data_IF_719550802037
#
_entry.id   IF_719550802037
#
_cell.length_a   1.000
_cell.length_b   1.000
_cell.length_c   1.000
_cell.angle_alpha   90.00
_cell.angle_beta   90.00
_cell.angle_gamma   90.00
#
_symmetry.space_group_name_H-M   'P 1'
#
loop_
_entity.id
_entity.type
_entity.pdbx_description
1 polymer ?
#
# COMPACT_ATOMS: atom_id res chain seq x y z
N UNK A 1 -57.75 48.85 -11.94
CA UNK A 1 -57.15 49.09 -10.57
C UNK A 1 -57.86 46.79 -10.54
N UNK A 2 -56.19 46.45 -9.92
CA UNK A 2 -55.82 45.52 -9.04
C UNK A 2 -57.11 44.11 -8.98
N UNK A 3 -56.85 42.78 -10.54
CA UNK A 3 -56.88 41.89 -9.44
C UNK A 3 -56.04 40.83 -9.23
N UNK A 4 -56.31 40.79 -7.32
CA UNK A 4 -55.27 39.45 -7.45
C UNK A 4 -55.15 38.53 -7.82
N UNK A 5 -54.51 37.48 -8.35
CA UNK A 5 -54.20 36.60 -8.39
C UNK A 5 -53.45 36.20 -7.13
N UNK A 6 -54.12 35.17 -6.16
CA UNK A 6 -53.57 34.38 -5.48
C UNK A 6 -52.77 32.92 -5.75
N UNK A 7 -51.71 33.05 -5.85
CA UNK A 7 -50.93 31.74 -6.11
C UNK A 7 -50.40 31.04 -5.02
N UNK A 8 -51.30 30.02 -4.10
CA UNK A 8 -50.57 29.28 -3.38
C UNK A 8 -49.79 28.31 -4.25
N UNK A 9 -48.53 28.38 -3.18
CA UNK A 9 -47.74 27.26 -3.93
C UNK A 9 -47.36 26.66 -2.65
N UNK A 10 -48.25 25.26 -2.74
CA UNK A 10 -48.06 24.25 -1.57
C UNK A 10 -46.70 23.44 -1.50
N UNK A 11 -46.13 24.09 -0.54
CA UNK A 11 -44.71 23.76 -0.33
C UNK A 11 -44.70 21.98 0.54
N UNK A 12 -44.79 21.53 -0.51
CA UNK A 12 -44.90 19.76 -0.36
C UNK A 12 -43.32 19.80 0.44
N UNK A 13 -43.32 19.84 1.57
CA UNK A 13 -42.60 19.16 2.43
C UNK A 13 -42.98 17.56 2.61
N UNK A 14 -42.16 16.98 1.59
CA UNK A 14 -41.76 15.46 1.80
C UNK A 14 -40.92 15.37 2.48
N UNK A 15 -41.25 14.84 4.13
CA UNK A 15 -40.74 14.22 4.93
C UNK A 15 -40.33 13.17 4.40
N UNK A 16 -39.88 13.03 3.93
CA UNK A 16 -38.95 11.21 3.49
C UNK A 16 -38.95 10.32 4.85
N UNK A 17 -39.24 9.33 5.07
CA UNK A 17 -39.03 8.12 5.93
C UNK A 17 -37.63 7.95 6.43
N UNK A 18 -36.84 8.71 6.96
CA UNK A 18 -35.60 7.71 7.17
C UNK A 18 -35.66 5.94 7.28
N UNK A 19 -35.30 5.64 6.06
CA UNK A 19 -35.68 4.09 6.02
C UNK A 19 -34.08 4.39 7.01
N UNK A 20 -33.73 3.40 7.36
CA UNK A 20 -33.08 2.80 7.77
C UNK A 20 -32.08 1.74 6.77
N UNK A 21 -31.56 2.50 5.72
CA UNK A 21 -30.94 1.12 4.54
C UNK A 21 -29.95 0.51 5.10
N UNK A 22 -30.63 -0.87 5.89
CA UNK A 22 -30.13 -2.21 6.42
C UNK A 22 -29.34 -2.76 5.04
N UNK A 23 -28.29 -2.84 4.67
CA UNK A 23 -27.87 -3.80 3.67
C UNK A 23 -27.28 -2.82 2.53
N UNK A 24 -27.12 -1.52 2.45
CA UNK A 24 -26.45 -0.66 1.11
C UNK A 24 -25.01 -1.06 0.74
N UNK A 25 -24.52 -2.00 2.30
CA UNK A 25 -22.97 -1.82 1.83
C UNK A 25 -22.60 -3.21 2.07
N UNK A 26 -23.31 -3.86 2.55
CA UNK A 26 -23.13 -5.39 3.15
C UNK A 26 -22.39 -6.52 1.76
N UNK A 27 -22.95 -5.89 0.68
CA UNK A 27 -22.67 -6.69 -0.66
C UNK A 27 -21.71 -6.17 -1.46
N UNK A 28 -20.91 -5.18 -0.60
CA UNK A 28 -19.83 -3.99 -1.73
C UNK A 28 -18.51 -4.72 -1.31
N UNK A 29 -17.85 -5.18 -1.83
CA UNK A 29 -16.55 -5.24 -2.47
C UNK A 29 -15.54 -4.89 -3.29
N UNK A 30 -14.65 -4.01 -3.55
CA UNK A 30 -13.76 -3.92 -4.01
C UNK A 30 -13.63 -4.24 -5.92
N UNK A 31 -13.96 -5.63 -6.19
CA UNK A 31 -14.55 -6.06 -7.20
C UNK A 31 -15.02 -5.87 -8.05
N UNK A 32 -16.49 -5.40 -7.58
CA UNK A 32 -17.69 -5.10 -7.68
C UNK A 32 -17.39 -3.52 -7.85
N UNK A 33 -16.74 -2.71 -7.38
CA UNK A 33 -16.49 -0.92 -7.40
C UNK A 33 -15.94 -0.98 -8.73
N UNK A 34 -15.14 -1.77 -8.92
CA UNK A 34 -14.41 -1.42 -10.40
C UNK A 34 -15.00 -2.00 -11.55
N UNK A 35 -15.62 -2.84 -11.24
CA UNK A 35 -16.36 -2.93 -12.22
C UNK A 35 -17.48 -1.73 -12.62
N UNK A 36 -18.11 -1.66 -11.93
CA UNK A 36 -18.94 -0.30 -12.09
C UNK A 36 -18.16 0.69 -13.28
N UNK A 37 -19.34 1.35 -14.00
CA UNK A 37 -19.39 2.92 -14.51
C UNK A 37 -18.16 3.92 -13.57
N UNK A 38 -17.61 4.53 -14.07
CA UNK A 38 -16.93 5.92 -13.21
C UNK A 38 -17.84 7.06 -12.78
N UNK A 39 -18.47 7.13 -13.51
CA UNK A 39 -19.84 7.85 -12.88
C UNK A 39 -20.99 7.31 -11.48
N UNK A 40 -20.52 5.78 -11.75
CA UNK A 40 -21.59 5.42 -10.64
C UNK A 40 -20.74 5.05 -9.39
N UNK A 41 -18.91 5.36 -9.73
CA UNK A 41 -18.62 5.03 -8.45
C UNK A 41 -18.55 6.21 -7.39
N UNK A 42 -18.88 5.37 -6.26
CA UNK A 42 -18.86 6.67 -5.34
C UNK A 42 -17.40 6.34 -4.15
N UNK A 43 -16.60 7.30 -4.61
CA UNK A 43 -15.01 7.39 -4.15
C UNK A 43 -14.66 7.14 -2.96
N UNK A 44 -16.05 7.91 -1.93
CA UNK A 44 -15.47 7.57 -0.64
C UNK A 44 -16.05 6.44 0.30
N UNK A 45 -17.06 5.89 -0.63
CA UNK A 45 -17.73 4.28 -0.39
C UNK A 45 -16.33 3.26 -0.80
N UNK A 46 -15.75 3.62 -2.19
CA UNK A 46 -14.71 3.01 -2.41
C UNK A 46 -13.59 2.76 -1.51
N UNK A 47 -13.33 4.18 -0.66
CA UNK A 47 -12.13 3.88 0.05
C UNK A 47 -12.52 3.79 1.30
N UNK A 48 -13.71 3.32 1.83
CA UNK A 48 -14.04 2.84 3.32
C UNK A 48 -14.27 1.45 3.43
N UNK A 49 -14.32 0.64 1.59
CA UNK A 49 -14.43 -0.45 1.55
C UNK A 49 -12.68 -0.94 1.31
N UNK A 50 -12.20 -0.32 1.15
CA UNK A 50 -10.73 -0.66 1.23
C UNK A 50 -10.23 -0.61 2.60
N UNK A 51 -10.88 0.39 3.04
CA UNK A 51 -10.24 0.41 4.76
C UNK A 51 -10.96 -1.11 5.59
N UNK A 52 -11.91 -2.25 4.67
CA UNK A 52 -12.33 -2.60 5.61
C UNK A 52 -11.34 -3.89 5.95
N UNK A 53 -9.91 -4.47 5.10
CA UNK A 53 -9.12 -4.86 5.12
C UNK A 53 -8.81 -5.04 6.48
N UNK A 54 -8.43 -3.74 7.01
CA UNK A 54 -7.41 -2.94 8.08
C UNK A 54 -8.85 -2.71 9.15
N UNK A 55 -9.41 -2.81 9.17
CA UNK A 55 -10.33 -2.97 10.40
C UNK A 55 -11.99 -3.58 9.44
N UNK A 56 -12.16 -4.79 9.92
CA UNK A 56 -13.58 -5.84 9.31
C UNK A 56 -14.21 -5.44 9.95
N UNK A 57 -14.55 -4.52 11.36
CA UNK A 57 -16.05 -4.04 11.84
C UNK A 57 -16.28 -2.81 11.46
N UNK A 58 -15.58 -1.80 10.64
CA UNK A 58 -15.74 -0.65 10.05
C UNK A 58 -17.41 0.08 9.84
N UNK A 59 -17.96 0.62 10.36
CA UNK A 59 -19.28 1.21 9.86
C UNK A 59 -18.97 1.98 8.94
N UNK A 60 -19.38 1.36 7.78
CA UNK A 60 -19.01 1.97 6.37
C UNK A 60 -20.26 3.31 6.34
N UNK A 61 -21.59 2.87 7.09
CA UNK A 61 -22.44 3.92 6.63
C UNK A 61 -22.54 4.94 8.07
N UNK A 62 -21.88 4.84 8.76
CA UNK A 62 -21.19 6.20 9.81
C UNK A 62 -20.69 6.56 9.40
N UNK A 63 -19.54 6.54 8.82
CA UNK A 63 -18.32 7.18 7.83
C UNK A 63 -19.12 7.72 6.64
N UNK A 64 -20.17 7.15 5.95
CA UNK A 64 -20.90 7.64 4.70
C UNK A 64 -21.38 8.91 5.22
N UNK A 65 -22.21 8.36 6.25
CA UNK A 65 -23.05 10.26 7.05
C UNK A 65 -22.04 11.18 7.05
N UNK A 66 -20.95 11.03 8.02
CA UNK A 66 -20.05 11.76 8.39
C UNK A 66 -19.38 12.65 6.74
N UNK A 67 -19.09 12.00 5.73
CA UNK A 67 -18.47 12.73 4.40
C UNK A 67 -19.90 13.40 4.00
N UNK A 68 -20.84 12.81 4.15
CA UNK A 68 -22.42 13.55 3.29
C UNK A 68 -22.84 14.90 4.25
N UNK A 69 -22.57 14.92 5.64
CA UNK A 69 -22.80 16.01 6.43
C UNK A 69 -21.82 17.65 6.33
N UNK A 70 -20.72 17.04 6.00
CA UNK A 70 -19.42 17.50 5.91
C UNK A 70 -19.66 18.39 3.94
N UNK A 71 -19.65 17.62 3.26
CA UNK A 71 -20.15 18.00 1.36
C UNK A 71 -21.62 19.08 2.00
N UNK A 72 -22.80 18.68 2.67
CA UNK A 72 -23.63 19.42 2.65
C UNK A 72 -23.15 20.84 3.51
N UNK A 73 -22.70 20.95 4.50
CA UNK A 73 -22.15 22.29 5.22
C UNK A 73 -21.33 23.19 3.66
N UNK A 74 -20.42 22.29 3.29
CA UNK A 74 -19.54 23.04 2.09
C UNK A 74 -20.91 23.55 0.98
N UNK A 75 -21.37 22.96 0.74
CA UNK A 75 -22.46 23.40 -0.32
C UNK A 75 -23.35 24.44 0.18
N UNK A 76 -23.73 24.36 1.41
CA UNK A 76 -24.46 25.49 1.92
C UNK A 76 -23.48 26.89 1.91
N UNK A 77 -22.26 26.74 2.40
CA UNK A 77 -21.30 27.86 2.52
C UNK A 77 -20.91 27.89 0.93
N UNK A 78 -21.11 27.35 -0.14
CA UNK A 78 -20.12 27.98 -1.22
C UNK A 78 -21.82 28.78 -1.57
N UNK A 79 -22.97 28.33 -1.23
CA UNK A 79 -24.17 29.23 -2.11
C UNK A 79 -24.22 29.05 -3.48
N UNK A 80 -24.20 28.24 -4.17
CA UNK A 80 -24.13 28.27 -5.81
C UNK A 80 -22.92 28.13 -6.45
N UNK A 81 -21.82 28.66 -5.66
CA UNK A 81 -20.32 29.62 -6.36
C UNK A 81 -19.91 28.45 -7.39
N UNK A 82 -19.76 28.53 -8.54
CA UNK A 82 -19.12 27.59 -9.46
C UNK A 82 -17.48 27.93 -9.76
N UNK A 83 -17.14 29.23 -9.62
CA UNK A 83 -15.71 29.79 -9.77
C UNK A 83 -14.59 28.99 -9.25
N UNK A 84 -13.69 28.14 -9.73
CA UNK A 84 -12.86 26.90 -9.34
C UNK A 84 -12.00 27.31 -7.93
N UNK A 85 -11.83 29.16 -8.06
CA UNK A 85 -10.82 29.15 -7.28
C UNK A 85 -11.49 29.43 -5.56
N UNK A 86 -12.80 29.62 -5.73
CA UNK A 86 -14.16 29.79 -4.37
C UNK A 86 -14.01 28.64 -3.99
N UNK A 87 -14.31 27.50 -5.12
CA UNK A 87 -14.29 26.01 -4.72
C UNK A 87 -12.96 25.82 -4.17
N UNK A 88 -11.80 25.64 -4.69
CA UNK A 88 -10.65 25.36 -4.00
C UNK A 88 -10.36 25.71 -2.42
N UNK A 89 -10.40 27.37 -2.29
CA UNK A 89 -10.61 28.03 -1.07
C UNK A 89 -11.47 27.67 -0.11
N UNK A 90 -12.58 27.55 -0.46
CA UNK A 90 -13.59 27.02 0.64
C UNK A 90 -13.27 25.42 1.13
N UNK A 91 -12.79 24.58 0.52
CA UNK A 91 -12.67 23.20 0.78
C UNK A 91 -11.10 23.26 1.83
N UNK A 92 -10.40 23.67 1.23
CA UNK A 92 -9.20 24.33 1.95
C UNK A 92 -9.74 24.98 3.09
N UNK A 93 -10.80 25.89 3.23
CA UNK A 93 -10.96 26.79 4.66
C UNK A 93 -11.80 25.58 5.22
N UNK A 94 -12.51 24.97 4.87
CA UNK A 94 -13.65 23.53 5.82
C UNK A 94 -12.46 22.95 6.19
N UNK A 95 -11.80 21.95 5.40
CA UNK A 95 -10.49 21.35 5.91
C UNK A 95 -9.72 21.89 7.26
N UNK A 96 -9.08 22.74 6.94
CA UNK A 96 -7.70 23.00 7.24
C UNK A 96 -7.63 24.66 8.34
N UNK A 97 -8.74 25.62 8.40
CA UNK A 97 -8.49 26.60 8.85
C UNK A 97 -9.69 26.48 10.13
N UNK A 98 -9.69 26.48 11.46
CA UNK A 98 -10.82 26.62 12.51
C UNK A 98 -11.51 27.66 12.15
N UNK A 99 -12.89 27.29 11.99
CA UNK A 99 -13.88 28.50 12.37
C UNK A 99 -15.40 27.59 12.88
N UNK A 100 -16.36 28.54 13.01
CA UNK A 100 -17.37 28.03 12.79
C UNK A 100 -18.39 27.20 11.95
N UNK A 101 -18.11 27.25 10.55
CA UNK A 101 -17.89 26.69 9.81
C UNK A 101 -17.55 24.73 9.58
N UNK A 102 -16.75 24.51 10.73
CA UNK A 102 -16.62 23.17 11.13
C UNK A 102 -16.04 22.84 12.33
N UNK A 103 -17.20 23.37 13.33
CA UNK A 103 -17.13 23.76 14.97
C UNK A 103 -15.64 23.41 15.64
N UNK A 104 -15.00 24.43 15.03
CA UNK A 104 -13.61 24.82 15.08
C UNK A 104 -12.60 23.59 15.15
N UNK A 105 -12.56 22.72 14.47
CA UNK A 105 -11.72 21.61 14.25
C UNK A 105 -11.21 21.44 13.24
N UNK A 106 -9.76 21.00 12.81
CA UNK A 106 -9.02 21.35 11.44
C UNK A 106 -8.46 19.83 11.59
N UNK A 107 -8.21 19.94 9.96
CA UNK A 107 -7.79 18.39 9.87
C UNK A 107 -5.89 18.89 9.39
N UNK A 108 -5.19 18.03 9.94
CA UNK A 108 -3.70 18.35 10.02
C UNK A 108 -3.02 17.23 9.11
N UNK A 109 -1.35 17.88 8.98
CA UNK A 109 -0.81 16.26 8.31
C UNK A 109 -0.03 15.69 9.97
N UNK A 110 0.01 14.46 10.11
CA UNK A 110 0.73 13.84 11.15
C UNK A 110 2.29 13.75 10.37
N UNK A 111 2.85 14.68 11.70
CA UNK A 111 4.46 15.17 12.02
C UNK A 111 4.70 13.83 12.65
N UNK A 112 4.15 13.12 13.43
CA UNK A 112 4.72 12.13 14.20
C UNK A 112 5.07 10.76 13.03
N UNK A 113 4.62 10.57 12.21
CA UNK A 113 4.26 9.79 10.86
C UNK A 113 4.52 9.63 9.76
N UNK A 114 5.81 10.83 9.14
CA UNK A 114 5.41 10.85 7.89
C UNK A 114 5.24 10.07 7.03
N UNK A 115 5.85 8.95 6.87
CA UNK A 115 5.80 7.75 6.09
C UNK A 115 4.75 7.25 6.39
N UNK A 116 3.73 7.70 6.80
CA UNK A 116 2.41 6.67 7.32
C UNK A 116 2.47 5.55 7.53
N UNK A 117 3.28 4.80 8.51
CA UNK A 117 3.64 3.63 8.98
C UNK A 117 2.18 3.24 9.50
N UNK A 118 2.01 4.59 10.37
CA UNK A 118 0.61 3.57 11.24
C UNK A 118 -0.63 3.57 10.21
N UNK A 119 -1.59 2.73 10.54
CA UNK A 119 -2.75 2.73 9.95
C UNK A 119 -3.81 3.50 9.82
N UNK A 120 -3.72 4.45 10.64
CA UNK A 120 -4.94 5.54 10.76
C UNK A 120 -4.18 6.41 9.61
N UNK A 121 -3.32 6.63 9.37
CA UNK A 121 -2.95 7.51 8.51
C UNK A 121 -2.60 6.54 6.95
N UNK A 122 -3.33 5.56 6.67
CA UNK A 122 -3.58 4.91 5.56
C UNK A 122 -4.58 4.99 4.72
N UNK A 123 -5.86 5.46 6.04
CA UNK A 123 -7.53 4.92 5.32
C UNK A 123 -7.63 5.68 5.69
N UNK A 124 -8.73 6.46 4.94
CA UNK A 124 -10.05 7.31 5.22
C UNK A 124 -10.49 7.25 6.43
N UNK A 125 -11.03 6.42 7.42
CA UNK A 125 -11.68 6.03 8.55
C UNK A 125 -10.74 6.98 9.88
N UNK A 126 -9.74 6.61 9.54
CA UNK A 126 -8.20 6.79 10.35
C UNK A 126 -8.47 7.98 10.40
N UNK A 127 -8.22 9.27 9.05
CA UNK A 127 -8.35 10.50 9.12
C UNK A 127 -9.07 10.81 9.65
N UNK A 128 -10.42 10.58 9.09
CA UNK A 128 -11.71 11.14 9.92
C UNK A 128 -12.16 10.98 11.23
N UNK A 129 -11.63 9.97 11.72
CA UNK A 129 -11.35 9.92 13.53
C UNK A 129 -10.60 10.68 14.27
N UNK A 130 -9.15 10.62 13.79
CA UNK A 130 -7.89 11.41 14.57
C UNK A 130 -7.91 12.61 13.86
N UNK A 131 -8.29 13.02 12.71
CA UNK A 131 -8.11 14.56 12.07
C UNK A 131 -6.62 14.73 11.56
N UNK A 132 -5.55 14.03 11.93
CA UNK A 132 -4.16 13.55 11.53
C UNK A 132 -3.94 12.45 10.61
N UNK A 133 -3.40 13.16 9.54
CA UNK A 133 -3.46 12.45 7.90
C UNK A 133 -2.07 12.48 7.78
N UNK A 134 -1.93 11.95 5.98
CA UNK A 134 -0.39 11.43 5.52
C UNK A 134 -0.64 12.24 3.84
N UNK A 135 0.17 12.28 3.49
CA UNK A 135 0.20 12.33 1.64
C UNK A 135 -1.20 11.61 0.94
N UNK A 136 -1.45 10.09 1.49
CA UNK A 136 -2.32 9.24 0.86
C UNK A 136 -3.93 9.97 1.38
N UNK A 137 -3.89 10.17 2.76
CA UNK A 137 -5.20 10.39 3.57
C UNK A 137 -5.71 11.67 3.15
N UNK A 138 -4.62 12.46 3.54
CA UNK A 138 -5.42 14.47 2.71
C UNK A 138 -5.84 14.67 1.88
N UNK A 139 -5.33 14.23 0.96
CA UNK A 139 -5.96 14.11 -0.56
C UNK A 139 -7.16 13.36 -0.81
N UNK A 140 -6.71 12.23 -0.08
CA UNK A 140 -7.87 11.32 0.02
C UNK A 140 -9.65 12.05 0.06
N UNK A 141 -9.47 12.22 1.40
CA UNK A 141 -10.53 13.07 1.89
C UNK A 141 -11.13 14.03 1.29
N UNK A 142 -10.60 15.12 0.25
CA UNK A 142 -10.52 15.91 -0.45
C UNK A 142 -11.20 15.53 -1.37
N UNK A 143 -10.75 14.88 -2.57
CA UNK A 143 -11.20 14.15 -3.94
C UNK A 143 -12.62 13.53 -3.03
N UNK A 144 -12.85 12.78 -1.87
CA UNK A 144 -14.39 12.55 -1.60
C UNK A 144 -14.93 13.44 -1.46
N UNK A 145 -14.71 14.33 -1.08
CA UNK A 145 -15.51 15.92 -1.31
C UNK A 145 -15.65 16.31 -2.47
N UNK A 146 -14.98 16.77 -3.25
CA UNK A 146 -14.93 16.98 -4.31
C UNK A 146 -16.20 16.45 -5.11
N UNK A 147 -16.00 14.78 -5.25
CA UNK A 147 -16.12 14.03 -5.69
C UNK A 147 -17.82 13.99 -5.26
N UNK A 148 -18.62 13.72 -4.00
CA UNK A 148 -19.61 14.46 -3.52
C UNK A 148 -20.58 15.55 -4.01
N UNK A 149 -19.59 16.46 -4.17
CA UNK A 149 -20.15 18.01 -4.50
C UNK A 149 -20.26 17.76 -5.75
N UNK A 150 -19.84 17.21 -6.77
CA UNK A 150 -19.72 17.65 -8.17
C UNK A 150 -18.44 17.92 -9.15
N UNK A 151 -17.50 18.54 -7.86
CA UNK A 151 -16.39 19.39 -8.38
C UNK A 151 -15.84 18.46 -9.57
N UNK A 152 -14.75 18.92 -10.63
CA UNK A 152 -14.11 18.55 -11.30
C UNK A 152 -12.50 18.43 -10.89
N UNK A 153 -12.14 17.97 -9.58
CA UNK A 153 -11.32 17.79 -8.81
C UNK A 153 -10.97 15.99 -9.31
N UNK A 154 -9.63 15.85 -9.61
CA UNK A 154 -9.28 14.69 -10.13
C UNK A 154 -7.59 14.55 -9.44
N UNK A 155 -7.40 13.40 -9.09
CA UNK A 155 -5.75 13.12 -7.95
C UNK A 155 -4.88 12.76 -9.48
N UNK A 156 -3.61 13.42 -9.21
CA UNK A 156 -2.65 13.35 -9.92
C UNK A 156 -1.30 12.52 -8.91
N UNK A 157 -0.68 11.53 -9.51
CA UNK A 157 0.71 11.07 -9.06
C UNK A 157 1.82 12.01 -9.07
N UNK A 158 2.70 11.94 -8.32
CA UNK A 158 4.00 12.42 -7.95
C UNK A 158 4.99 11.21 -7.37
N UNK A 159 6.10 11.13 -7.82
CA UNK A 159 7.03 9.74 -6.81
C UNK A 159 6.09 10.03 -5.48
N UNK A 160 5.88 8.82 -4.86
CA UNK A 160 5.74 8.38 -3.73
C UNK A 160 4.39 9.51 -2.85
N UNK A 161 3.58 10.26 -3.60
CA UNK A 161 2.83 11.35 -3.30
C UNK A 161 1.85 11.08 -4.41
N UNK A 162 0.48 12.30 -3.59
CA UNK A 162 -0.81 12.71 -4.41
C UNK A 162 -0.55 13.85 -4.31
N UNK A 163 -1.44 14.55 -5.45
CA UNK A 163 -2.06 16.49 -5.39
C UNK A 163 -3.12 15.83 -6.24
N UNK A 164 -3.89 17.11 -5.79
CA UNK A 164 -5.14 16.89 -6.72
C UNK A 164 -4.88 18.04 -8.07
N UNK A 165 -5.90 18.00 -9.01
CA UNK A 165 -5.96 18.91 -10.01
C UNK A 165 -7.26 19.39 -9.99
N UNK A 166 -7.74 20.21 -9.68
CA UNK A 166 -9.22 21.34 -10.45
C UNK A 166 -9.08 21.19 -12.17
N UNK A 167 -9.83 20.49 -12.64
CA UNK A 167 -9.64 20.16 -14.26
C UNK A 167 -10.61 21.49 -14.57
N UNK A 168 -9.67 22.55 -15.48
CA UNK A 168 -10.77 23.75 -15.96
C UNK A 168 -9.62 24.02 -17.07
N UNK A 169 -10.66 24.43 -18.22
CA UNK A 169 -10.26 24.75 -19.30
C UNK A 169 -9.02 26.34 -19.06
N UNK A 170 -9.54 26.64 -18.14
CA UNK A 170 -9.06 28.76 -17.45
C UNK A 170 -8.02 28.13 -16.98
N UNK A 171 -7.89 26.97 -15.87
CA UNK A 171 -6.59 26.44 -14.96
C UNK A 171 -5.91 25.58 -15.41
N UNK A 172 -4.78 26.04 -16.16
CA UNK A 172 -4.30 24.74 -16.84
C UNK A 172 -3.31 24.06 -15.97
N UNK A 173 -2.77 24.41 -15.01
CA UNK A 173 -2.53 24.19 -13.55
C UNK A 173 -2.87 23.85 -12.60
N UNK A 174 -4.05 23.62 -12.58
CA UNK A 174 -4.87 24.10 -10.83
C UNK A 174 -4.84 23.11 -9.84
N UNK A 175 -3.52 22.74 -9.11
CA UNK A 175 -2.85 21.85 -8.41
C UNK A 175 -3.04 22.29 -7.16
N UNK A 176 -3.54 21.71 -6.19
CA UNK A 176 -3.94 21.56 -5.02
C UNK A 176 -3.28 20.59 -4.12
N UNK A 177 -2.28 21.11 -3.29
CA UNK A 177 -1.49 20.53 -2.44
C UNK A 177 -2.27 20.41 -1.03
N UNK A 178 -3.20 19.46 -0.88
CA UNK A 178 -3.50 18.78 0.19
C UNK A 178 -2.97 18.62 1.18
N UNK A 179 -1.21 18.47 1.28
CA UNK A 179 -0.45 18.39 2.51
C UNK A 179 0.20 19.39 3.09
N UNK A 180 -0.22 20.42 2.57
CA UNK A 180 -0.11 22.13 3.10
C UNK A 180 -1.43 22.75 2.35
N UNK A 181 -2.52 22.46 3.62
CA UNK A 181 -3.16 22.62 3.37
C UNK A 181 -4.47 23.11 2.14
N UNK A 182 -4.05 22.84 1.26
CA UNK A 182 -4.56 23.04 -0.53
C UNK A 182 -3.55 24.20 -1.05
N UNK A 183 -3.17 24.78 -0.71
CA UNK A 183 -2.23 25.80 -1.43
C UNK A 183 -1.83 25.21 -3.03
N UNK A 184 -1.68 26.49 -4.13
CA UNK A 184 -1.30 26.14 -5.27
C UNK A 184 0.28 25.57 -5.32
N UNK A 185 0.56 24.57 -6.28
CA UNK A 185 1.78 24.35 -6.24
C UNK A 185 1.72 24.05 -8.04
N UNK A 186 2.85 24.93 -8.56
CA UNK A 186 3.54 24.49 -9.90
C UNK A 186 3.60 23.24 -10.12
N UNK A 187 3.41 22.48 -11.29
CA UNK A 187 3.37 21.43 -11.97
C UNK A 187 5.59 21.26 -11.97
N UNK A 188 5.75 21.87 -12.61
CA UNK A 188 7.29 21.99 -12.47
C UNK A 188 8.04 22.06 -11.07
N UNK A 189 7.25 22.37 -9.92
CA UNK A 189 7.92 22.10 -8.60
C UNK A 189 7.56 20.76 -8.11
N UNK A 190 6.66 19.87 -8.49
CA UNK A 190 6.75 18.51 -8.52
C UNK A 190 7.99 17.92 -9.21
N UNK A 191 7.79 18.31 -10.27
CA UNK A 191 9.40 17.35 -10.89
C UNK A 191 10.56 17.59 -10.63
N UNK A 192 11.22 18.98 -10.19
CA UNK A 192 12.17 19.55 -9.92
C UNK A 192 12.33 18.39 -8.05
N UNK A 193 11.05 18.77 -7.54
CA UNK A 193 11.30 18.22 -5.80
C UNK A 193 11.51 16.86 -5.49
N UNK A 194 10.89 16.13 -6.54
CA UNK A 194 10.33 14.82 -6.63
C UNK A 194 11.55 13.97 -7.79
N UNK A 195 12.25 14.88 -8.49
CA UNK A 195 13.32 14.34 -9.38
C UNK A 195 12.40 13.29 -10.47
N UNK A 196 11.37 13.34 -11.33
CA UNK A 196 10.67 12.94 -12.19
C UNK A 196 11.32 13.35 -13.54
N UNK A 197 11.71 11.92 -13.87
CA UNK A 197 12.26 11.98 -15.54
C UNK A 197 11.74 12.42 -16.36
N UNK A 198 12.02 12.77 -17.43
CA UNK A 198 11.13 13.03 -18.65
C UNK A 198 10.07 12.53 -19.46
N UNK A 199 10.82 10.90 -19.46
CA UNK A 199 10.25 9.77 -19.76
C UNK A 199 9.27 9.06 -19.28
N UNK A 200 9.26 9.22 -17.71
CA UNK A 200 8.04 8.83 -16.86
C UNK A 200 7.00 9.94 -16.95
N UNK A 201 7.12 10.87 -17.36
CA UNK A 201 6.22 12.43 -17.85
C UNK A 201 5.47 11.21 -19.18
N UNK A 202 6.35 11.49 -19.92
CA UNK A 202 6.32 10.69 -21.77
C UNK A 202 5.14 9.46 -21.14
N UNK A 203 5.77 8.61 -20.32
CA UNK A 203 4.68 7.27 -20.65
C UNK A 203 3.64 7.11 -19.99
N UNK A 204 3.35 8.61 -19.20
CA UNK A 204 2.29 8.89 -18.46
C UNK A 204 1.94 8.06 -17.14
N UNK A 205 3.09 8.14 -16.59
CA UNK A 205 3.75 7.55 -15.13
C UNK A 205 2.83 8.76 -13.99
N UNK A 206 3.09 9.88 -14.17
CA UNK A 206 3.20 11.02 -13.15
C UNK A 206 2.62 12.13 -13.88
N UNK A 207 2.33 13.15 -13.25
CA UNK A 207 1.62 14.32 -13.11
C UNK A 207 0.49 13.90 -14.45
N UNK A 208 -0.09 12.84 -15.07
CA UNK A 208 -1.56 12.83 -15.43
C UNK A 208 -2.69 13.27 -14.42
N UNK A 209 -3.83 13.31 -14.46
CA UNK A 209 -4.80 13.19 -13.72
C UNK A 209 -5.18 12.03 -13.71
N UNK A 210 -6.37 11.13 -12.86
CA UNK A 210 -6.16 9.74 -12.93
C UNK A 210 -8.04 9.75 -12.91
N UNK A 211 -8.47 8.78 -13.72
CA UNK A 211 -9.85 8.45 -13.23
C UNK A 211 -10.42 8.18 -11.52
N UNK A 212 -11.03 7.71 -11.32
CA UNK A 212 -11.72 7.30 -10.08
C UNK A 212 -10.92 5.58 -9.39
N UNK A 213 -10.92 4.86 -11.33
CA UNK A 213 -10.87 3.45 -11.06
C UNK A 213 -9.31 3.39 -11.02
N UNK A 214 -8.49 4.75 -11.67
CA UNK A 214 -6.95 4.40 -11.31
C UNK A 214 -6.38 5.10 -9.82
N UNK A 215 -7.03 6.02 -9.77
CA UNK A 215 -6.94 6.65 -8.28
C UNK A 215 -6.73 5.52 -7.57
N UNK A 216 -8.15 4.96 -7.56
CA UNK A 216 -8.65 3.60 -6.47
C UNK A 216 -7.13 2.46 -6.75
N UNK A 217 -7.34 2.41 -7.95
CA UNK A 217 -6.11 1.10 -8.22
C UNK A 217 -4.14 1.43 -7.38
N UNK A 218 -4.58 2.84 -7.49
CA UNK A 218 -2.94 3.71 -7.12
C UNK A 218 -3.62 3.16 -4.98
N UNK A 219 -4.64 3.44 -4.88
CA UNK A 219 -4.65 3.23 -3.03
C UNK A 219 -4.52 1.21 -2.62
N UNK A 220 -4.96 0.36 -3.68
CA UNK A 220 -5.09 -0.84 -3.24
C UNK A 220 -3.16 -1.48 -3.04
N UNK A 221 -2.16 -0.89 -3.31
CA UNK A 221 -0.99 -1.10 -2.41
C UNK A 221 -0.70 -0.44 -0.94
N UNK A 222 -1.91 -0.13 -0.54
CA UNK A 222 -1.68 0.44 0.92
C UNK A 222 -2.52 -1.32 1.45
N UNK A 223 -3.35 -2.06 1.03
CA UNK A 223 -3.91 -2.79 1.28
C UNK A 223 -2.81 -4.41 0.75
N UNK A 224 -1.95 -4.01 -0.19
CA UNK A 224 -1.30 -5.21 -0.58
C UNK A 224 -0.03 -4.91 0.96
N UNK A 225 0.19 -3.47 1.02
CA UNK A 225 1.17 -3.39 2.48
C UNK A 225 0.60 -3.92 3.59
N UNK A 226 -0.82 -3.75 3.78
CA UNK A 226 -1.27 -4.24 4.67
C UNK A 226 -1.04 -5.72 4.94
N UNK A 227 -1.82 -6.44 4.14
CA UNK A 227 -1.80 -7.77 3.96
C UNK A 227 -0.07 -8.41 4.17
N UNK A 228 0.60 -8.17 3.36
CA UNK A 228 2.31 -8.58 3.35
C UNK A 228 2.66 -7.90 4.66
N UNK A 229 2.94 -7.01 5.19
CA UNK A 229 3.59 -6.30 6.38
C UNK A 229 2.78 -7.32 7.90
N UNK A 230 1.66 -7.06 8.00
CA UNK A 230 0.72 -7.32 9.16
C UNK A 230 0.38 -8.29 8.95
N UNK A 231 -0.56 -9.29 8.14
CA UNK A 231 -1.09 -10.53 8.33
C UNK A 231 -0.09 -11.37 7.35
N UNK A 232 0.71 -11.35 6.94
CA UNK A 232 2.24 -11.70 6.41
C UNK A 232 1.36 -12.88 5.38
N UNK A 233 0.43 -12.45 4.47
CA UNK A 233 -0.26 -13.29 3.48
C UNK A 233 0.06 -12.38 1.96
N UNK A 234 1.26 -13.08 1.70
CA UNK A 234 2.17 -12.65 0.29
C UNK A 234 0.83 -12.97 -0.86
N UNK A 235 0.03 -13.74 -1.05
CA UNK A 235 -1.10 -14.12 -1.86
C UNK A 235 -1.70 -13.10 -1.86
N UNK A 236 -2.39 -12.75 -0.99
CA UNK A 236 -3.42 -11.37 -1.22
C UNK A 236 -2.99 -10.07 -1.70
N UNK A 237 -1.22 -9.92 -1.13
CA UNK A 237 -0.20 -8.98 -1.16
C UNK A 237 -0.34 -8.63 -2.76
N UNK A 238 0.38 -10.06 -3.52
CA UNK A 238 0.24 -9.87 -4.74
C UNK A 238 -0.89 -9.80 -5.62
N UNK A 239 -2.38 -10.70 -5.55
CA UNK A 239 -3.43 -10.11 -5.76
C UNK A 239 -3.85 -8.64 -5.94
N UNK A 240 -4.02 -8.20 -4.92
CA UNK A 240 -4.38 -6.39 -5.22
C UNK A 240 -3.40 -5.67 -5.68
N UNK A 241 -2.33 -6.19 -5.41
CA UNK A 241 -0.99 -5.83 -6.62
C UNK A 241 -0.94 -5.80 -8.49
N UNK A 242 -1.46 -6.86 -8.78
CA UNK A 242 -2.04 -7.42 -9.83
C UNK A 242 -3.23 -7.05 -10.28
N UNK A 243 -4.23 -6.58 -9.55
CA UNK A 243 -5.19 -5.62 -9.84
C UNK A 243 -5.17 -4.32 -10.07
N UNK A 244 -3.99 -3.70 -9.21
CA UNK A 244 -3.37 -2.37 -9.52
C UNK A 244 -2.91 -2.35 -10.94
N UNK A 245 -1.81 -3.09 -11.25
CA UNK A 245 -1.51 -2.80 -12.66
C UNK A 245 -2.53 -3.44 -13.70
N UNK A 246 -3.78 -3.88 -13.42
CA UNK A 246 -4.67 -4.49 -15.11
C UNK A 246 -5.72 -3.26 -14.93
N UNK A 247 -5.62 -2.54 -13.80
CA UNK A 247 -6.38 -1.23 -13.90
C UNK A 247 -5.50 0.02 -14.53
N UNK A 248 -4.01 -0.08 -14.36
CA UNK A 248 -3.48 1.05 -14.49
C UNK A 248 -1.96 0.63 -15.13
N UNK A 249 -2.10 0.37 -16.62
CA UNK A 249 -0.83 0.35 -17.16
C UNK A 249 0.47 1.08 -16.75
N UNK A 250 0.54 2.36 -16.65
CA UNK A 250 1.22 2.80 -15.85
C UNK A 250 1.59 2.97 -14.80
N UNK A 251 1.41 2.31 -13.74
CA UNK A 251 1.58 2.53 -12.66
C UNK A 251 2.83 1.62 -12.26
N UNK A 252 3.65 2.42 -12.43
CA UNK A 252 5.15 1.79 -11.75
C UNK A 252 5.04 1.14 -10.62
N UNK A 253 4.71 2.01 -9.72
CA UNK A 253 5.28 1.65 -8.32
C UNK A 253 4.03 0.36 -8.29
N UNK A 254 2.94 -0.32 -8.70
CA UNK A 254 2.69 -1.43 -8.68
C UNK A 254 3.30 -2.26 -9.43
N UNK A 255 3.96 -2.15 -10.84
CA UNK A 255 5.18 -3.02 -11.16
C UNK A 255 6.16 -3.70 -9.87
N UNK A 256 6.67 -2.21 -9.40
CA UNK A 256 8.22 -2.45 -8.72
C UNK A 256 7.75 -3.31 -7.29
N UNK A 257 6.69 -3.46 -6.55
CA UNK A 257 6.29 -3.93 -5.55
C UNK A 257 5.68 -5.43 -5.69
N UNK A 258 5.34 -5.12 -7.18
CA UNK A 258 5.10 -7.09 -7.58
C UNK A 258 6.32 -7.65 -7.79
N UNK A 259 7.57 -6.95 -8.28
CA UNK A 259 8.49 -7.92 -8.32
C UNK A 259 9.19 -7.96 -7.07
N UNK A 260 9.09 -7.54 -6.15
CA UNK A 260 9.50 -7.45 -4.63
C UNK A 260 8.57 -8.57 -4.42
N UNK A 261 7.59 -8.82 -4.75
CA UNK A 261 6.61 -9.88 -3.81
C UNK A 261 7.06 -11.21 -4.83
N UNK A 262 7.00 -11.33 -5.96
CA UNK A 262 7.70 -12.59 -6.73
C UNK A 262 9.14 -12.61 -5.72
N UNK A 263 10.01 -11.58 -5.55
CA UNK A 263 11.38 -11.97 -4.73
C UNK A 263 10.96 -13.02 -3.63
N UNK A 264 9.95 -12.11 -2.37
CA UNK A 264 9.77 -12.35 -1.63
C UNK A 264 9.40 -14.27 -1.77
N UNK A 265 8.29 -14.02 -2.66
CA UNK A 265 8.00 -15.78 -3.14
C UNK A 265 9.07 -16.46 -3.21
N UNK A 266 10.18 -16.15 -4.15
CA UNK A 266 11.14 -17.21 -4.59
C UNK A 266 11.80 -17.19 -2.88
N UNK A 267 11.77 -16.40 -1.81
CA UNK A 267 12.83 -16.98 -1.02
C UNK A 267 11.87 -18.12 0.21
N UNK A 268 10.22 -17.51 0.12
CA UNK A 268 9.94 -18.86 0.53
C UNK A 268 9.91 -20.01 0.02
N UNK A 269 9.43 -20.35 -1.09
CA UNK A 269 9.94 -21.57 -1.72
C UNK A 269 11.24 -22.00 -1.71
N UNK A 270 12.65 -21.34 -1.38
CA UNK A 270 13.54 -21.56 -0.75
C UNK A 270 13.69 -22.00 0.67
N UNK A 271 13.03 -21.65 1.37
CA UNK A 271 13.11 -21.67 2.67
C UNK A 271 12.12 -22.60 2.93
N UNK A 272 10.90 -23.44 1.87
CA UNK A 272 10.43 -24.51 2.17
C UNK A 272 11.50 -25.27 2.00
N UNK A 273 12.02 -25.91 0.18
CA UNK A 273 12.59 -26.94 -0.22
C UNK A 273 13.42 -27.23 0.80
N UNK A 274 14.74 -26.02 1.70
CA UNK A 274 15.51 -26.12 2.81
C UNK A 274 15.17 -26.81 3.95
N UNK A 275 13.72 -26.51 4.26
CA UNK A 275 13.52 -27.69 5.87
C UNK A 275 12.88 -28.87 5.56
N UNK A 276 12.31 -29.33 3.82
CA UNK A 276 12.44 -30.58 2.95
C UNK A 276 13.63 -31.26 2.90
N UNK A 277 14.71 -30.65 2.66
CA UNK A 277 15.70 -30.88 2.86
C UNK A 277 16.82 -31.33 3.81
N UNK A 278 16.17 -30.70 4.86
CA UNK A 278 16.57 -30.72 6.09
C UNK A 278 15.94 -31.87 7.12
N UNK A 279 15.01 -32.14 6.81
CA UNK A 279 14.03 -33.51 7.36
C UNK A 279 14.64 -34.48 6.86
N UNK A 280 14.98 -34.70 5.22
CA UNK A 280 15.63 -35.26 4.72
C UNK A 280 17.03 -36.02 5.60
N UNK A 281 17.56 -34.75 5.89
CA UNK A 281 18.51 -35.43 5.99
C UNK A 281 18.67 -35.80 7.95
N UNK A 282 17.31 -35.85 8.84
CA UNK A 282 17.10 -36.01 10.09
C UNK A 282 16.83 -37.75 9.76
N UNK A 283 16.09 -38.15 8.63
CA UNK A 283 15.17 -38.74 8.50
C UNK A 283 16.44 -39.98 7.94
N UNK A 284 17.59 -39.72 7.08
CA UNK A 284 18.37 -40.70 6.80
C UNK A 284 19.81 -40.78 7.42
N UNK A 285 19.75 -39.78 8.51
CA UNK A 285 21.24 -39.59 9.01
C UNK A 285 20.57 -40.28 11.00
N UNK A 286 19.89 -40.96 11.03
CA UNK A 286 19.57 -41.18 12.19
C UNK A 286 20.80 -41.79 12.98
N UNK A 287 21.62 -41.65 14.10
CA UNK A 287 22.07 -42.14 14.76
C UNK A 287 22.25 -43.57 15.00
N UNK A 288 22.95 -44.57 14.74
CA UNK A 288 23.03 -45.71 15.03
C UNK A 288 23.02 -46.18 16.60
N UNK A 289 23.31 -44.93 17.36
CA UNK A 289 23.82 -44.85 19.13
C UNK A 289 23.00 -44.01 20.00
N UNK A 290 22.83 -44.70 21.08
CA UNK A 290 21.74 -44.02 22.16
C UNK A 290 22.22 -42.35 22.58
N UNK A 291 23.28 -42.44 22.34
CA UNK A 291 24.24 -41.33 23.37
C UNK A 291 23.69 -39.90 21.77
N UNK A 292 23.82 -40.29 20.51
CA UNK A 292 24.56 -39.14 19.32
C UNK A 292 22.49 -38.43 19.46
N UNK A 293 21.83 -38.93 20.28
CA UNK A 293 20.73 -38.08 20.66
C UNK A 293 20.33 -36.61 21.02
N UNK A 294 21.76 -36.40 21.71
CA UNK A 294 21.79 -35.07 22.32
C UNK A 294 22.50 -33.91 21.64
N UNK A 295 23.10 -33.85 19.81
CA UNK A 295 23.24 -32.75 19.38
C UNK A 295 22.15 -31.95 19.20
N UNK A 296 22.69 -30.15 19.73
CA UNK A 296 21.44 -29.52 19.77
C UNK A 296 21.20 -29.16 18.32
N UNK A 297 19.76 -28.72 18.03
CA UNK A 297 19.18 -28.61 16.74
C UNK A 297 20.00 -27.51 16.72
N UNK A 298 20.85 -27.40 15.30
CA UNK A 298 21.27 -25.92 14.57
C UNK A 298 19.69 -25.41 14.05
N UNK A 299 20.40 -23.99 14.15
CA UNK A 299 19.05 -22.85 14.01
C UNK A 299 18.63 -23.38 12.11
N UNK A 300 17.71 -23.22 11.53
CA UNK A 300 17.56 -23.71 9.81
C UNK A 300 18.28 -22.70 9.22
N UNK A 301 18.22 -21.46 10.00
CA UNK A 301 18.73 -19.95 9.22
C UNK A 301 20.34 -20.14 9.27
N UNK A 302 21.32 -21.04 9.55
CA UNK A 302 22.74 -21.07 9.68
C UNK A 302 23.39 -21.64 8.67
N UNK A 303 22.56 -22.22 7.65
CA UNK A 303 23.08 -22.96 6.66
C UNK A 303 22.46 -22.64 4.98
N UNK A 304 22.06 -21.09 4.97
CA UNK A 304 21.30 -20.31 3.93
C UNK A 304 22.21 -19.51 3.21
N UNK A 305 23.70 -19.32 3.67
CA UNK A 305 24.55 -18.84 2.62
C UNK A 305 25.27 -19.76 1.86
N UNK A 306 25.51 -21.18 2.35
CA UNK A 306 26.51 -21.89 1.27
C UNK A 306 25.40 -22.53 0.14
N UNK A 307 24.40 -22.34 0.06
CA UNK A 307 23.65 -23.09 -0.34
C UNK A 307 23.12 -21.99 -1.70
N UNK A 308 22.64 -20.62 -1.07
CA UNK A 308 22.72 -19.63 -2.35
C UNK A 308 23.48 -19.29 -3.07
N UNK A 309 25.09 -19.17 -2.49
CA UNK A 309 26.50 -19.53 -3.55
C UNK A 309 26.42 -20.86 -4.07
N UNK A 310 26.18 -21.84 -3.64
CA UNK A 310 25.89 -23.18 -4.61
C UNK A 310 25.07 -23.29 -5.64
N UNK A 311 23.67 -22.72 -5.40
CA UNK A 311 22.63 -21.82 -6.30
C UNK A 311 23.17 -20.68 -7.66
N UNK A 312 24.06 -20.20 -6.96
CA UNK A 312 24.26 -18.62 -7.97
C UNK A 312 23.18 -17.63 -7.82
N UNK A 313 22.55 -17.62 -6.22
CA UNK A 313 21.48 -16.69 -6.54
C UNK A 313 22.03 -15.24 -6.33
N UNK A 314 21.24 -14.09 -6.79
CA UNK A 314 21.08 -13.15 -6.67
C UNK A 314 20.99 -12.72 -4.85
N UNK A 315 22.54 -11.74 -4.71
CA UNK A 315 21.81 -10.91 -3.30
C UNK A 315 20.58 -10.60 -3.06
N UNK A 316 20.22 -10.67 -1.97
CA UNK A 316 18.85 -10.11 -1.54
C UNK A 316 19.16 -8.10 -1.90
N UNK A 317 17.85 -7.90 -2.63
CA UNK A 317 17.76 -6.95 -2.77
C UNK A 317 17.72 -5.83 -1.26
N UNK A 318 18.75 -4.86 -0.94
CA UNK A 318 18.47 -4.10 0.39
C UNK A 318 16.75 -4.20 0.29
N UNK A 319 15.88 -3.94 1.71
CA UNK A 319 14.64 -3.41 1.56
C UNK A 319 14.40 -2.16 1.35
N UNK A 320 14.68 -1.57 -0.18
CA UNK A 320 14.75 -0.47 -0.57
C UNK A 320 12.92 0.22 -0.25
N UNK A 321 12.56 0.46 0.61
CA UNK A 321 11.15 0.79 0.56
C UNK A 321 10.01 0.64 2.22
N UNK A 322 11.22 0.03 3.07
CA UNK A 322 11.06 -0.53 4.58
C UNK A 322 11.23 0.33 5.72
N UNK A 323 10.58 0.71 6.25
CA UNK A 323 11.14 1.54 7.21
C UNK A 323 12.06 0.43 8.48
N UNK A 324 13.07 1.11 9.05
CA UNK A 324 14.06 0.61 9.66
C UNK A 324 14.03 -0.20 11.07
N UNK A 325 13.74 -1.61 10.85
CA UNK A 325 12.99 -2.65 12.14
C UNK A 325 13.52 -3.82 11.73
N UNK A 326 13.83 -4.57 10.75
CA UNK A 326 14.09 -6.58 10.46
C UNK A 326 15.98 -5.94 10.23
N UNK A 327 16.14 -6.62 12.01
CA UNK A 327 17.43 -7.09 12.12
C UNK A 327 17.51 -8.79 11.85
N UNK A 328 17.96 -9.51 10.93
CA UNK A 328 18.48 -10.93 10.73
C UNK A 328 19.39 -10.74 12.44
N UNK A 329 18.85 -11.96 13.13
CA UNK A 329 19.94 -12.09 14.48
C UNK A 329 21.06 -12.96 13.87
N UNK A 330 22.05 -11.95 13.80
CA UNK A 330 23.16 -12.87 14.18
C UNK A 330 23.74 -12.55 15.23
N UNK A 331 24.38 -13.64 15.98
CA UNK A 331 25.42 -14.06 16.58
C UNK A 331 25.29 -15.47 17.58
N UNK A 332 26.13 -16.46 16.90
CA UNK A 332 25.92 -17.89 17.40
C UNK A 332 27.73 -18.09 18.00
N UNK A 333 28.03 -17.53 19.39
CA UNK A 333 29.60 -17.05 19.81
C UNK A 333 29.10 -18.16 21.26
N UNK A 334 30.20 -19.53 20.89
CA UNK A 334 30.22 -20.17 21.80
C UNK A 334 29.74 -21.55 21.90
N UNK A 335 29.99 -22.73 21.29
CA UNK A 335 29.83 -23.78 21.82
C UNK A 335 31.04 -24.64 21.99
N UNK A 336 30.98 -25.12 23.33
CA UNK A 336 32.13 -25.84 23.55
C UNK A 336 32.29 -27.39 22.92
N UNK A 337 33.89 -27.30 22.76
CA UNK A 337 35.14 -28.37 22.17
C UNK A 337 34.37 -29.52 23.33
N UNK A 338 33.97 -30.75 22.37
CA UNK A 338 32.97 -32.19 22.73
C UNK A 338 34.77 -33.01 21.95
N UNK A 339 34.80 -33.99 22.88
CA UNK A 339 36.09 -34.82 22.91
C UNK A 339 35.48 -35.75 21.61
N UNK A 340 36.79 -36.28 20.98
CA UNK A 340 36.55 -37.16 19.64
C UNK A 340 36.06 -38.23 20.80
N UNK A 341 34.75 -39.38 20.42
CA UNK A 341 34.75 -40.58 20.65
C UNK A 341 35.56 -41.64 19.72
N UNK A 342 36.04 -43.04 20.66
CA UNK A 342 36.71 -43.92 19.85
C UNK A 342 35.83 -44.58 18.82
N UNK A 343 36.27 -44.78 17.53
CA UNK A 343 36.24 -45.06 16.44
C UNK A 343 36.23 -46.77 16.03
N UNK A 344 34.79 -47.31 16.69
CA UNK A 344 34.71 -48.94 16.29
C UNK A 344 34.31 -49.07 14.86
N UNK A 345 35.06 -50.04 14.63
CA UNK A 345 34.69 -50.90 13.16
C UNK A 345 33.27 -51.24 12.72
N UNK A 346 32.28 -50.48 12.38
CA UNK A 346 31.72 -50.84 11.36
C UNK A 346 31.36 -52.34 10.75
N UNK A 347 30.34 -53.52 11.37
CA UNK A 347 30.28 -54.42 10.80
C UNK A 347 29.98 -54.19 8.80
N UNK A 348 30.32 -55.38 8.16
CA UNK A 348 29.70 -55.06 6.68
C UNK A 348 28.12 -55.05 5.95
N UNK A 349 27.41 -55.30 7.32
CA UNK A 349 25.46 -55.20 7.19
C UNK A 349 25.39 -53.84 7.30
N UNK A 350 25.62 -53.18 8.73
CA UNK A 350 25.46 -51.67 9.05
C UNK A 350 26.41 -50.89 7.35
N UNK A 351 27.89 -51.12 6.87
CA UNK A 351 27.92 -50.76 5.98
C UNK A 351 27.17 -50.91 4.83
N UNK A 352 26.24 -51.78 4.19
CA UNK A 352 25.30 -51.95 2.94
C UNK A 352 24.51 -50.89 3.20
N UNK A 353 23.35 -51.08 4.89
CA UNK A 353 22.77 -50.76 5.53
C UNK A 353 22.86 -48.84 5.67
N UNK A 354 24.03 -48.54 5.35
CA UNK A 354 24.22 -46.92 5.80
C UNK A 354 24.29 -46.74 4.05
N UNK A 355 24.88 -47.60 2.79
CA UNK A 355 24.82 -47.16 2.06
C UNK A 355 23.54 -46.89 0.86
N UNK A 356 22.80 -48.46 1.26
CA UNK A 356 21.01 -47.69 1.05
C UNK A 356 20.62 -46.56 1.15
N UNK A 357 20.64 -46.04 2.81
CA UNK A 357 20.10 -45.12 3.15
C UNK A 357 20.34 -43.84 2.76
N UNK A 358 22.12 -43.85 2.56
CA UNK A 358 22.55 -42.77 1.64
C UNK A 358 22.33 -42.62 0.19
N UNK A 359 21.59 -43.10 -0.36
CA UNK A 359 21.31 -43.69 -1.88
C UNK A 359 19.92 -42.76 -2.16
N UNK A 360 19.18 -43.60 -1.02
CA UNK A 360 17.39 -42.91 -0.41
C UNK A 360 17.66 -41.55 -0.14
N UNK A 361 18.57 -41.03 0.50
CA UNK A 361 18.58 -39.96 1.14
C UNK A 361 18.87 -38.80 -0.50
N UNK A 362 19.89 -39.44 -1.29
CA UNK A 362 20.10 -38.49 -2.63
C UNK A 362 19.15 -37.90 -3.37
N UNK A 363 18.39 -39.50 -3.53
CA UNK A 363 17.20 -39.68 -4.42
C UNK A 363 15.69 -38.42 -4.06
N UNK A 364 16.16 -38.87 -2.68
CA UNK A 364 14.91 -37.59 -1.98
C UNK A 364 15.34 -36.41 -2.28
N UNK A 365 16.52 -35.98 -1.54
CA UNK A 365 17.03 -34.56 -1.78
C UNK A 365 16.63 -33.97 -3.50
N UNK A 366 16.80 -35.31 -4.33
CA UNK A 366 16.88 -35.01 -6.02
C UNK A 366 15.44 -34.46 -6.01
N UNK A 367 14.68 -35.86 -6.07
CA UNK A 367 13.24 -35.23 -5.79
C UNK A 367 12.83 -34.08 -5.47
N UNK A 368 13.06 -33.34 -4.14
CA UNK A 368 13.00 -32.46 -3.55
C UNK A 368 13.29 -31.06 -4.43
N UNK A 369 14.83 -31.00 -4.71
CA UNK A 369 15.33 -30.21 -5.99
C UNK A 369 14.89 -29.83 -6.76
N UNK A 370 14.31 -31.14 -7.87
CA UNK A 370 13.89 -31.13 -8.84
C UNK A 370 12.12 -30.52 -8.70
N UNK A 371 11.43 -30.92 -7.65
CA UNK A 371 10.32 -30.05 -7.61
C UNK A 371 10.40 -28.14 -7.03
N UNK A 372 11.09 -27.61 -6.65
CA UNK A 372 11.40 -26.70 -5.68
C UNK A 372 11.85 -26.01 -6.77
N UNK A 373 13.52 -25.70 -7.43
CA UNK A 373 14.53 -25.24 -8.29
C UNK A 373 13.55 -24.69 -8.95
N UNK A 374 13.09 -25.29 -9.89
CA UNK A 374 12.02 -24.42 -11.11
C UNK A 374 11.42 -23.28 -11.02
N UNK A 375 10.63 -23.80 -9.59
CA UNK A 375 9.51 -22.63 -9.03
C UNK A 375 10.17 -21.83 -8.98
N UNK A 376 11.44 -21.98 -7.70
CA UNK A 376 12.33 -20.65 -7.46
C UNK A 376 12.89 -19.95 -8.70
N UNK A 377 13.09 -20.24 -9.64
CA UNK A 377 13.61 -19.69 -11.08
C UNK A 377 13.07 -18.62 -11.29
N UNK A 378 11.69 -19.42 -11.78
CA UNK A 378 10.38 -18.90 -12.50
C UNK A 378 10.07 -17.47 -11.51
N UNK A 379 9.88 -17.70 -10.40
CA UNK A 379 9.29 -16.57 -9.35
C UNK A 379 10.32 -15.21 -9.55
N UNK A 380 11.53 -15.79 -9.48
CA UNK A 380 13.02 -14.63 -9.68
C UNK A 380 13.14 -13.36 -11.28
N UNK A 381 12.88 -14.46 -12.27
CA UNK A 381 12.60 -14.51 -13.90
C UNK A 381 11.19 -13.47 -13.67
N UNK A 382 10.38 -13.90 -13.05
CA UNK A 382 9.10 -12.46 -12.51
C UNK A 382 9.56 -11.25 -12.03
N UNK A 383 10.02 -11.90 -10.63
CA UNK A 383 10.80 -10.73 -9.89
C UNK A 383 11.14 -9.50 -11.12
N UNK A 384 12.63 -9.91 -11.81
CA UNK A 384 13.25 -9.63 -12.76
C UNK A 384 12.61 -8.57 -14.27
N UNK A 385 11.68 -9.47 -14.28
CA UNK A 385 10.43 -8.84 -15.17
C UNK A 385 10.22 -7.74 -14.79
N UNK A 386 9.09 -7.75 -13.78
CA UNK A 386 8.31 -6.50 -13.38
C UNK A 386 9.25 -5.57 -12.14
N UNK A 387 10.44 -5.61 -12.40
CA UNK A 387 11.35 -4.68 -12.29
C UNK A 387 11.99 -3.79 -12.79
N UNK A 388 12.22 -4.37 -14.24
CA UNK A 388 12.64 -3.85 -15.45
C UNK A 388 11.68 -3.20 -15.78
N UNK A 389 10.81 -3.78 -16.02
CA UNK A 389 9.29 -2.94 -16.11
C UNK A 389 8.90 -1.65 -15.72
N UNK A 390 8.93 -1.56 -14.33
CA UNK A 390 8.91 -0.53 -13.27
C UNK A 390 9.66 0.66 -13.65
N UNK A 391 11.31 0.40 -13.65
CA UNK A 391 12.45 1.29 -14.53
C UNK A 391 12.41 1.76 -15.98
N UNK A 392 11.77 0.66 -16.56
CA UNK A 392 11.24 1.26 -18.28
C UNK A 392 10.10 2.14 -18.10
N UNK A 393 9.30 2.02 -17.13
CA UNK A 393 7.83 2.93 -17.08
C UNK A 393 8.72 4.23 -16.47
N UNK A 394 10.25 4.52 -15.92
CA UNK A 394 10.39 5.43 -15.41
C UNK A 394 10.13 5.63 -13.71
N UNK A 395 10.19 4.49 -12.83
CA UNK A 395 9.84 4.88 -11.11
C UNK A 395 10.99 5.58 -10.59
N UNK A 396 10.54 6.65 -9.94
CA UNK A 396 11.42 6.69 -9.01
C UNK A 396 11.15 6.68 -7.24
N UNK A 397 12.31 5.71 -7.34
CA UNK A 397 12.78 4.42 -5.96
C UNK A 397 13.27 5.27 -5.15
N UNK A 398 13.69 6.38 -5.19
CA UNK A 398 14.28 7.62 -3.75
C UNK A 398 13.55 7.85 -3.58
N UNK A 399 13.37 8.03 -1.84
CA UNK A 399 12.47 8.95 -0.96
C UNK A 399 12.60 10.36 -1.52
N UNK A 400 11.61 11.49 -1.99
CA UNK A 400 12.06 12.75 -1.81
C UNK A 400 12.20 13.55 -0.78
N UNK A 401 13.12 13.61 0.23
CA UNK A 401 13.40 13.75 1.44
C UNK A 401 13.17 15.07 1.51
N UNK A 402 13.57 15.76 0.73
CA UNK A 402 13.57 16.95 0.51
C UNK A 402 12.43 18.05 0.09
N UNK A 403 11.64 16.66 -0.25
CA UNK A 403 10.25 17.92 -0.30
C UNK A 403 9.15 17.35 0.47
N UNK A 404 9.24 16.31 1.73
CA UNK A 404 8.57 16.36 2.97
C UNK A 404 9.37 17.23 4.40
N UNK A 405 10.77 18.01 3.48
CA UNK A 405 11.07 18.50 4.60
C UNK A 405 10.50 19.99 4.12
N UNK A 406 10.58 20.28 3.53
CA UNK A 406 9.69 21.49 2.75
C UNK A 406 8.42 21.67 2.87
N UNK A 407 7.81 20.30 3.19
CA UNK A 407 6.08 20.16 3.21
C UNK A 407 5.84 20.68 4.88
N UNK A 408 6.63 19.70 5.51
CA UNK A 408 6.79 20.49 6.94
C UNK A 408 7.12 21.64 7.52
N UNK A 409 8.51 22.46 7.03
CA UNK A 409 8.38 23.68 6.60
C UNK A 409 7.49 24.64 6.81
N UNK A 410 6.49 23.99 5.46
CA UNK A 410 5.37 24.67 4.82
C UNK A 410 4.12 24.87 5.99
N UNK A 411 3.65 23.65 6.80
CA UNK A 411 3.04 23.42 7.82
C UNK A 411 2.81 24.20 8.91
N UNK A 412 4.73 24.25 9.40
CA UNK A 412 4.70 24.98 10.76
C UNK A 412 4.60 26.79 10.17
N UNK A 413 5.08 26.55 9.39
CA UNK A 413 4.89 28.24 8.63
C UNK A 413 3.18 28.73 8.38
N UNK A 414 2.14 27.99 8.30
CA UNK A 414 0.96 27.66 8.39
C UNK A 414 0.38 28.17 9.04
N UNK A 415 1.00 27.30 10.31
CA UNK A 415 0.24 27.11 11.80
C UNK A 415 0.98 28.51 12.26
N UNK A 416 1.67 29.21 12.04
CA UNK A 416 1.93 30.87 12.94
C UNK A 416 1.58 31.84 12.03
N UNK A 417 0.95 31.71 10.80
CA UNK A 417 1.15 33.05 10.01
C UNK A 417 -0.57 32.98 9.45
N UNK A 418 -1.02 31.56 9.53
CA UNK A 418 -2.60 31.26 8.46
C UNK A 418 -2.16 31.46 6.94
N UNK A 419 -0.92 31.15 6.53
CA UNK A 419 -0.68 31.63 5.25
C UNK A 419 0.41 30.29 4.39
N UNK A 420 0.37 29.72 3.37
CA UNK A 420 1.03 29.14 2.78
C UNK A 420 1.38 29.42 1.79
#
# INVERSE_FOLDING_TARGET
MFKIMASLLLIGLICSPVFTQQGKYDDLNIDKILTMPEEDIDLGIACLVLAKDAYPNLNIQRFDNILNFMALRINLLMQGNTVPEARIGMMNTFLYRSGPWNDSLTFTYDLDDLEANQKNNQYLNGYLATRKGSCITMPMLHLVLADRLGWPMQAVRSPKHFFIRYVDANLPDGNVEATCGGGYVATERYITDTNIPEQAIKNGVYLRTLSKKEYIASLLINNARHYHEREQNLEKAMNYTAMAISIDSTFSSGYWNMGHYYYFYAQKLEIEMLSELEIANMMFTKPTQPWEQNIPNPSPYSNTNSLREAMKLPEPPKPSLFPPGYKPSSTLADLPHHNTPPQQSLTLQEQQQRAIQKDNAEIFRSSVRAKCVPQIKEALARSDWYINKAKELGIVTKFPEEFFLKQAESIEKFKKTGEF
#
